data_IF_131888077664
#
_entry.id   IF_131888077664
#
_cell.length_a   1.000
_cell.length_b   1.000
_cell.length_c   1.000
_cell.angle_alpha   90.00
_cell.angle_beta   90.00
_cell.angle_gamma   90.00
#
_symmetry.space_group_name_H-M   'P 1'
#
loop_
_entity.id
_entity.type
_entity.pdbx_description
1 polymer ?
#
# COMPACT_ATOMS: atom_id res chain seq x y z
N UNK A 1 -9.56 0.25 -8.07
CA UNK A 1 -7.68 1.35 -8.28
C UNK A 1 -8.42 2.53 -7.90
N UNK A 2 -7.46 3.63 -7.71
CA UNK A 2 -7.06 4.87 -7.33
C UNK A 2 -6.47 5.41 -8.93
N UNK A 3 -7.20 6.27 -9.85
CA UNK A 3 -6.80 6.58 -10.55
C UNK A 3 -5.42 7.51 -10.39
N UNK A 4 -4.02 7.58 -10.76
CA UNK A 4 -2.81 8.13 -10.59
C UNK A 4 -3.53 9.56 -10.64
N UNK A 5 -2.72 10.51 -9.25
CA UNK A 5 -2.91 11.93 -9.41
C UNK A 5 -2.46 12.59 -10.45
N UNK A 6 -2.62 13.05 -10.78
CA UNK A 6 -2.11 14.24 -12.29
C UNK A 6 -1.95 15.61 -11.95
N UNK A 7 -0.76 15.77 -11.87
CA UNK A 7 -0.13 16.97 -11.69
C UNK A 7 1.14 17.30 -12.69
N UNK A 8 1.36 18.30 -12.76
CA UNK A 8 2.66 18.55 -13.85
C UNK A 8 3.59 19.03 -13.30
N UNK A 9 4.90 18.68 -12.91
CA UNK A 9 6.05 18.98 -12.47
C UNK A 9 6.93 19.57 -13.55
N UNK A 10 7.50 20.66 -13.90
CA UNK A 10 8.29 20.54 -15.12
C UNK A 10 9.50 21.71 -14.42
N UNK A 11 10.95 21.02 -14.94
CA UNK A 11 11.92 21.28 -14.45
C UNK A 11 13.15 21.29 -15.91
N UNK A 12 13.78 22.13 -16.25
CA UNK A 12 14.65 22.71 -17.24
C UNK A 12 15.78 23.53 -16.64
N UNK A 13 16.82 22.66 -16.94
CA UNK A 13 18.00 23.13 -16.30
C UNK A 13 19.28 21.78 -17.40
N UNK A 14 20.23 22.27 -17.27
CA UNK A 14 21.71 21.98 -17.17
C UNK A 14 22.50 21.36 -15.87
N UNK A 15 21.82 19.84 -15.49
CA UNK A 15 22.13 19.84 -14.32
C UNK A 15 21.44 18.53 -13.74
N UNK A 16 21.98 17.86 -12.48
CA UNK A 16 20.93 17.09 -11.99
C UNK A 16 19.67 17.97 -11.75
N UNK A 17 18.53 17.66 -11.70
CA UNK A 17 17.14 18.48 -11.29
C UNK A 17 16.87 18.63 -10.01
N UNK A 18 16.66 19.74 -9.29
CA UNK A 18 16.72 19.80 -7.81
C UNK A 18 15.07 20.27 -7.81
N UNK A 19 13.94 19.37 -7.24
CA UNK A 19 12.88 19.51 -7.08
C UNK A 19 12.94 19.84 -5.74
N UNK A 20 12.32 21.35 -5.15
CA UNK A 20 12.13 21.46 -4.08
C UNK A 20 10.60 21.30 -3.71
N UNK A 21 10.65 20.59 -2.30
CA UNK A 21 9.29 20.01 -1.79
C UNK A 21 8.48 20.91 -0.84
N UNK A 22 7.28 20.21 -0.68
CA UNK A 22 6.70 18.63 -0.84
C UNK A 22 5.83 18.95 -1.67
N UNK A 23 6.14 17.77 -2.80
CA UNK A 23 5.77 17.59 -4.09
C UNK A 23 4.46 16.62 -3.75
N UNK A 24 4.39 15.82 -2.50
CA UNK A 24 3.31 14.75 -2.64
C UNK A 24 3.02 15.60 -1.53
N UNK A 25 1.58 16.26 -1.31
CA UNK A 25 0.86 17.10 -0.37
C UNK A 25 -0.53 15.99 0.64
N UNK A 26 -0.94 14.44 -0.10
CA UNK A 26 -2.30 14.03 -0.06
C UNK A 26 -1.36 12.45 -0.12
N UNK A 27 -1.91 11.23 0.34
CA UNK A 27 -1.59 10.00 0.26
C UNK A 27 -2.32 9.45 -0.48
N UNK A 28 -1.55 8.66 -1.11
CA UNK A 28 -1.96 8.12 -2.34
C UNK A 28 -0.91 7.23 -3.97
N UNK A 29 -1.75 7.15 -4.25
CA UNK A 29 -0.62 6.14 -5.85
C UNK A 29 -0.29 7.42 -6.70
N UNK A 30 0.68 7.94 -6.88
CA UNK A 30 0.97 8.78 -7.84
C UNK A 30 1.85 8.17 -8.66
N UNK A 31 1.73 8.55 -10.40
CA UNK A 31 2.11 8.18 -11.61
C UNK A 31 3.70 9.29 -11.71
N UNK A 32 4.91 8.97 -11.96
CA UNK A 32 5.90 9.66 -12.18
C UNK A 32 6.16 9.62 -13.58
N UNK A 33 5.97 10.11 -14.87
CA UNK A 33 6.94 10.48 -15.89
C UNK A 33 7.63 10.98 -15.86
N UNK A 34 8.88 10.54 -16.16
CA UNK A 34 10.35 11.52 -16.74
C UNK A 34 10.34 11.39 -18.02
N UNK A 35 10.41 12.47 -18.46
CA UNK A 35 10.56 12.57 -20.28
C UNK A 35 12.01 13.82 -20.47
N UNK A 36 12.82 13.49 -20.96
CA UNK A 36 14.12 13.37 -21.48
C UNK A 36 14.06 13.77 -23.11
N UNK A 37 13.91 15.40 -23.48
CA UNK A 37 13.75 15.96 -24.70
C UNK A 37 14.96 16.29 -24.89
N UNK A 38 15.70 16.06 -26.22
CA UNK A 38 16.86 16.08 -26.66
C UNK A 38 17.93 15.28 -26.30
N UNK A 39 17.63 14.39 -25.84
CA UNK A 39 19.25 13.63 -25.24
C UNK A 39 19.73 13.23 -26.64
N UNK A 40 21.09 14.06 -26.72
CA UNK A 40 21.91 12.83 -27.93
C UNK A 40 23.42 12.24 -27.22
N UNK A 41 23.22 11.03 -27.96
CA UNK A 41 24.14 10.23 -27.79
C UNK A 41 25.67 10.49 -29.00
N UNK A 42 26.30 10.62 -29.08
CA UNK A 42 27.53 10.70 -29.41
C UNK A 42 27.56 9.38 -30.64
N UNK A 43 26.52 8.06 -30.46
CA UNK A 43 26.69 7.40 -31.46
C UNK A 43 25.48 6.94 -32.37
N UNK A 44 24.16 7.92 -31.78
CA UNK A 44 22.71 8.20 -32.33
C UNK A 44 22.69 9.72 -32.80
N UNK A 45 22.25 9.93 -33.99
CA UNK A 45 22.07 11.60 -34.37
C UNK A 45 20.26 11.84 -33.85
N UNK A 46 19.60 10.51 -33.75
CA UNK A 46 18.23 10.88 -33.37
C UNK A 46 18.12 11.20 -32.21
N UNK A 47 17.69 12.31 -31.99
CA UNK A 47 17.15 12.85 -30.11
C UNK A 47 15.46 12.28 -30.80
N UNK A 48 15.72 11.16 -29.68
CA UNK A 48 13.82 10.81 -29.36
C UNK A 48 13.67 10.85 -28.23
N UNK A 49 12.69 11.64 -27.73
CA UNK A 49 12.00 11.75 -26.64
C UNK A 49 12.63 10.58 -25.52
N UNK A 50 12.96 10.20 -24.45
CA UNK A 50 12.70 9.16 -23.66
C UNK A 50 12.08 9.34 -22.46
N UNK A 51 11.23 8.45 -22.28
CA UNK A 51 10.14 8.40 -21.04
C UNK A 51 10.31 7.18 -20.53
N UNK A 52 10.29 7.57 -19.33
CA UNK A 52 10.06 6.65 -18.14
C UNK A 52 9.29 6.95 -17.17
N UNK A 53 8.10 5.45 -17.18
CA UNK A 53 7.64 5.75 -16.12
C UNK A 53 7.50 4.68 -14.59
N UNK A 54 6.97 5.65 -13.76
CA UNK A 54 7.15 4.68 -12.60
C UNK A 54 5.79 5.42 -11.55
N UNK A 55 5.46 4.32 -10.73
CA UNK A 55 4.63 4.39 -9.48
C UNK A 55 5.35 5.04 -7.92
N UNK A 56 4.48 6.28 -7.27
CA UNK A 56 5.47 5.81 -5.91
C UNK A 56 4.18 6.23 -5.34
N UNK A 57 3.97 4.96 -4.14
CA UNK A 57 3.32 5.68 -2.89
C UNK A 57 3.36 5.86 -2.08
N UNK A 58 2.72 7.23 -1.76
CA UNK A 58 3.08 8.34 -0.42
C UNK A 58 2.04 7.84 0.43
N UNK A 59 2.09 7.33 1.62
CA UNK A 59 1.48 6.92 2.62
C UNK A 59 0.06 8.04 2.94
N UNK A 60 -0.57 7.26 3.41
CA UNK A 60 -2.04 8.07 4.33
C UNK A 60 -2.35 7.33 5.63
N UNK A 61 -2.78 8.36 6.72
CA UNK A 61 -3.08 7.93 8.10
C UNK A 61 -4.78 7.76 8.00
N UNK A 62 -5.41 6.81 8.33
CA UNK A 62 -6.30 6.89 8.63
C UNK A 62 -6.83 6.28 9.89
N UNK A 63 -7.72 6.62 10.67
CA UNK A 63 -7.79 6.58 11.82
C UNK A 63 -9.54 6.19 12.37
N UNK A 64 -9.36 4.98 12.86
CA UNK A 64 -10.47 4.06 13.44
C UNK A 64 -10.86 4.10 14.79
N UNK A 65 -11.48 3.88 15.48
CA UNK A 65 -12.12 3.80 16.56
C UNK A 65 -12.74 2.25 16.95
N UNK A 66 -12.22 1.38 18.04
CA UNK A 66 -12.52 1.22 18.78
C UNK A 66 -14.03 0.88 19.39
N UNK A 67 -14.98 0.13 19.49
CA UNK A 67 -15.90 0.48 20.10
C UNK A 67 -15.63 0.25 22.10
N UNK A 68 -15.34 -0.84 21.68
CA UNK A 68 -15.06 -1.30 23.09
C UNK A 68 -13.99 -0.92 24.29
N UNK A 69 -12.81 -0.55 23.46
CA UNK A 69 -11.81 0.48 23.95
C UNK A 69 -11.77 1.38 24.49
N UNK A 70 -12.42 1.94 25.86
CA UNK A 70 -12.73 3.36 25.83
C UNK A 70 -11.72 4.04 25.54
N UNK A 71 -11.32 4.39 24.13
CA UNK A 71 -10.59 5.97 24.25
C UNK A 71 -9.46 5.39 23.81
N UNK A 72 -9.05 4.02 22.77
CA UNK A 72 -7.91 4.03 22.09
C UNK A 72 -8.20 4.18 20.97
N UNK A 73 -7.60 4.90 20.08
CA UNK A 73 -7.65 4.96 18.65
C UNK A 73 -6.59 3.83 18.41
N UNK A 74 -7.20 3.51 16.90
CA UNK A 74 -6.25 2.62 16.24
C UNK A 74 -5.86 3.18 14.99
N UNK A 75 -5.21 2.73 14.59
CA UNK A 75 -4.42 3.80 13.38
C UNK A 75 -4.43 2.88 12.30
N UNK A 76 -4.63 3.18 11.14
CA UNK A 76 -4.16 2.21 10.01
C UNK A 76 -3.44 3.12 8.87
N UNK A 77 -2.32 2.81 8.45
CA UNK A 77 -1.64 4.09 7.50
C UNK A 77 -1.26 3.18 6.38
N UNK A 78 -2.23 2.95 5.68
CA UNK A 78 -2.34 2.85 4.14
C UNK A 78 -0.94 3.28 3.20
N UNK A 79 -0.44 2.49 2.30
CA UNK A 79 0.82 2.63 1.71
C UNK A 79 0.11 2.57 -0.12
N UNK A 80 -0.96 1.95 0.12
CA UNK A 80 -1.02 1.74 -1.16
C UNK A 80 -2.78 2.25 -1.89
N UNK A 81 -3.56 2.09 -1.16
CA UNK A 81 -5.16 2.95 -1.22
C UNK A 81 -6.14 3.06 -0.06
N UNK A 82 -7.55 4.01 -0.30
CA UNK A 82 -7.76 4.36 1.16
C UNK A 82 -8.56 3.06 1.71
N UNK A 83 -8.05 2.53 3.12
CA UNK A 83 -9.23 2.04 3.46
C UNK A 83 -10.60 2.32 3.97
N UNK A 84 -11.58 1.35 3.75
CA UNK A 84 -13.27 1.33 3.99
C UNK A 84 -13.59 0.30 4.75
N UNK A 85 -14.66 0.59 5.31
CA UNK A 85 -15.81 -0.95 5.61
C UNK A 85 -14.71 -1.39 7.07
N UNK A 86 -13.86 -0.34 7.68
CA UNK A 86 -13.19 -1.26 9.21
C UNK A 86 -14.23 -1.74 9.98
N UNK A 87 -13.78 -3.05 10.26
CA UNK A 87 -14.48 -3.52 11.44
C UNK A 87 -13.72 -4.41 12.54
N UNK A 88 -13.95 -3.74 13.69
CA UNK A 88 -13.29 -4.85 14.72
C UNK A 88 -14.44 -6.00 15.40
N UNK A 89 -14.17 -6.78 15.60
CA UNK A 89 -14.79 -8.02 16.48
C UNK A 89 -14.32 -8.75 17.63
N UNK A 90 -14.56 -7.99 18.73
CA UNK A 90 -13.70 -8.81 19.65
C UNK A 90 -14.04 -9.98 20.66
N UNK A 91 -14.88 -10.16 19.86
CA UNK A 91 -14.97 -11.75 20.22
C UNK A 91 -13.91 -12.91 19.62
N UNK A 92 -13.99 -12.46 18.58
CA UNK A 92 -12.89 -13.11 17.14
C UNK A 92 -11.97 -12.55 18.27
N UNK A 93 -11.59 -11.59 18.15
CA UNK A 93 -10.22 -10.39 18.32
C UNK A 93 -9.96 -10.73 16.18
N UNK A 94 -10.96 -10.03 16.14
CA UNK A 94 -10.45 -10.00 14.36
C UNK A 94 -10.48 -8.21 14.30
N UNK A 95 -9.69 -8.01 13.05
CA UNK A 95 -9.64 -6.76 12.04
C UNK A 95 -10.00 -7.16 10.84
N UNK A 96 -11.02 -6.69 10.32
CA UNK A 96 -10.83 -6.79 9.03
C UNK A 96 -11.44 -4.94 8.07
N UNK A 97 -11.25 -5.03 7.01
CA UNK A 97 -11.44 -3.60 6.63
C UNK A 97 -11.19 -3.94 5.14
N UNK A 98 -11.39 -3.53 3.79
CA UNK A 98 -11.64 -3.39 2.27
C UNK A 98 -11.00 -2.09 1.59
N UNK A 99 -10.15 -2.31 0.60
CA UNK A 99 -9.64 -1.17 -0.72
C UNK A 99 -9.96 -1.48 -1.46
N UNK A 100 -9.74 -0.41 -2.17
CA UNK A 100 -9.99 -0.28 -3.69
C UNK A 100 -8.40 -1.52 -4.64
N UNK A 101 -8.81 -2.45 -5.16
CA UNK A 101 -7.98 -3.08 -5.98
C UNK A 101 -8.61 -3.69 -7.16
N UNK A 102 -7.67 -3.82 -7.80
CA UNK A 102 -7.49 -4.28 -9.25
C UNK A 102 -6.96 -5.70 -9.43
N UNK A 103 -8.21 -6.88 -9.80
CA UNK A 103 -7.76 -8.30 -9.78
C UNK A 103 -7.82 -8.81 -10.83
N UNK A 104 -7.33 -7.85 -11.96
CA UNK A 104 -6.77 -8.65 -13.46
C UNK A 104 -5.29 -8.92 -13.10
N UNK A 105 -4.74 -10.10 -13.65
CA UNK A 105 -3.53 -10.97 -14.29
C UNK A 105 -2.66 -9.28 -14.33
N UNK A 106 -2.76 -8.51 -15.23
CA UNK A 106 -1.99 -7.68 -16.38
C UNK A 106 -1.71 -6.73 -15.23
N UNK A 107 -2.96 -6.42 -14.11
CA UNK A 107 -2.66 -5.22 -13.16
C UNK A 107 -1.69 -5.53 -11.97
N UNK A 108 -2.09 -7.28 -11.23
CA UNK A 108 -0.93 -7.55 -10.36
C UNK A 108 0.24 -7.35 -10.64
N UNK A 109 0.84 -7.92 -12.50
CA UNK A 109 2.12 -8.09 -12.54
C UNK A 109 2.94 -7.32 -12.49
N UNK A 110 1.76 -5.88 -12.49
CA UNK A 110 2.44 -3.98 -12.18
C UNK A 110 2.84 -3.69 -10.16
N UNK A 111 2.38 -4.47 -9.50
CA UNK A 111 2.04 -4.23 -8.27
C UNK A 111 3.55 -5.09 -7.67
N UNK A 112 3.95 -4.54 -7.02
CA UNK A 112 5.49 -4.63 -6.23
C UNK A 112 5.03 -5.19 -4.92
N UNK A 113 3.55 -4.83 -3.87
CA UNK A 113 3.61 -4.80 -2.81
C UNK A 113 2.33 -4.26 -2.80
N UNK A 114 1.39 -4.64 -1.79
CA UNK A 114 0.05 -4.27 -0.93
C UNK A 114 0.65 -4.15 0.46
N UNK A 115 1.34 -2.67 1.05
CA UNK A 115 1.09 -2.41 2.55
C UNK A 115 0.73 -1.58 3.13
N UNK A 116 -0.18 -2.51 4.47
CA UNK A 116 -0.86 -1.77 5.43
C UNK A 116 0.31 -1.70 6.79
N UNK A 117 -0.28 -0.84 7.87
CA UNK A 117 0.10 -0.25 8.95
C UNK A 117 -0.74 -0.13 9.92
N UNK A 118 -0.62 -1.32 10.73
CA UNK A 118 -1.71 -1.60 12.08
C UNK A 118 -1.37 -0.86 13.53
N UNK A 119 -1.69 0.23 13.75
CA UNK A 119 -1.14 0.38 14.57
C UNK A 119 -1.73 0.38 15.80
N UNK A 120 -1.45 -0.32 16.71
CA UNK A 120 -2.32 -0.41 18.21
C UNK A 120 -1.68 -0.72 19.25
N UNK A 121 -2.10 0.33 20.58
CA UNK A 121 -1.63 0.76 22.20
C UNK A 121 -1.26 -0.77 22.54
N UNK A 122 0.08 -0.73 22.83
CA UNK A 122 0.64 -2.03 23.57
C UNK A 122 0.00 -2.02 24.95
N UNK A 123 -0.72 -1.52 25.89
CA UNK A 123 -1.40 -1.76 26.69
C UNK A 123 -2.85 -2.57 26.11
N UNK A 124 -3.26 -2.49 24.70
CA UNK A 124 -4.48 -3.61 24.25
C UNK A 124 -4.33 -5.12 24.17
N UNK A 125 -4.88 -5.47 25.52
CA UNK A 125 -4.57 -7.18 25.72
C UNK A 125 -4.76 -7.77 24.91
N UNK A 126 -5.76 -7.46 23.82
CA UNK A 126 -6.13 -8.21 22.89
C UNK A 126 -5.46 -9.02 21.83
N UNK A 127 -4.26 -7.59 21.56
CA UNK A 127 -3.50 -7.88 20.49
C UNK A 127 -2.10 -7.75 20.89
N UNK A 128 -1.27 -8.55 21.81
CA UNK A 128 -0.38 -8.45 22.68
C UNK A 128 0.43 -9.49 21.94
N UNK A 129 1.40 -8.55 21.75
CA UNK A 129 2.68 -9.11 20.51
C UNK A 129 3.32 -10.89 21.35
N UNK A 130 2.61 -11.56 22.30
CA UNK A 130 2.37 -12.71 22.28
C UNK A 130 1.79 -13.95 21.35
N UNK A 131 1.01 -13.04 20.63
CA UNK A 131 -0.09 -13.87 20.08
C UNK A 131 0.37 -13.91 18.52
N UNK A 132 0.08 -14.85 18.07
CA UNK A 132 0.30 -15.39 16.54
C UNK A 132 -0.85 -14.78 15.91
N UNK A 133 -0.26 -13.89 14.85
CA UNK A 133 -1.19 -13.20 13.85
C UNK A 133 -1.36 -13.70 12.83
N UNK A 134 -2.84 -13.74 12.28
CA UNK A 134 -2.95 -14.82 11.34
C UNK A 134 -3.80 -14.08 10.35
N UNK A 135 -3.42 -13.53 8.95
CA UNK A 135 -3.47 -12.86 7.84
C UNK A 135 -4.27 -13.27 6.84
N UNK A 136 -5.62 -12.72 6.12
CA UNK A 136 -6.39 -13.67 5.23
C UNK A 136 -6.30 -11.92 4.03
N UNK A 137 -6.29 -12.21 2.86
CA UNK A 137 -6.88 -11.36 1.19
C UNK A 137 -8.23 -12.68 0.73
N UNK A 138 -8.84 -11.76 0.61
CA UNK A 138 -10.40 -12.40 -0.21
C UNK A 138 -10.74 -13.68 0.39
N UNK A 139 -10.54 -13.86 2.29
CA UNK A 139 -10.35 -15.24 2.42
C UNK A 139 -9.55 -16.45 2.31
N UNK A 140 -8.78 -16.05 1.88
CA UNK A 140 -7.35 -17.25 1.41
C UNK A 140 -6.71 -16.34 2.40
N UNK A 141 -5.60 -17.46 3.17
CA UNK A 141 -4.84 -17.43 4.33
C UNK A 141 -3.24 -16.85 3.56
N UNK A 142 -2.80 -15.83 4.18
CA UNK A 142 -1.29 -15.10 3.77
C UNK A 142 -0.45 -15.95 4.30
N UNK A 143 0.73 -15.79 3.57
CA UNK A 143 1.98 -16.45 4.22
C UNK A 143 2.54 -15.82 5.56
N UNK A 144 3.14 -16.66 6.39
CA UNK A 144 2.72 -15.89 8.14
C UNK A 144 4.04 -14.63 7.68
N UNK A 145 4.86 -14.77 6.25
CA UNK A 145 5.93 -13.74 6.61
C UNK A 145 5.37 -12.43 5.60
N UNK A 146 4.03 -12.13 5.37
CA UNK A 146 3.04 -11.22 5.26
C UNK A 146 2.43 -10.59 6.62
N UNK A 147 2.60 -10.93 7.71
CA UNK A 147 2.37 -10.28 8.54
C UNK A 147 4.14 -10.14 9.82
N UNK A 148 4.26 -9.44 9.92
CA UNK A 148 5.56 -8.51 10.41
C UNK A 148 5.31 -7.75 11.74
N UNK A 149 5.81 -8.38 13.15
CA UNK A 149 4.98 -7.55 14.50
C UNK A 149 6.21 -6.16 14.69
N UNK A 150 6.03 -5.31 14.67
CA UNK A 150 7.32 -4.12 15.21
C UNK A 150 7.21 -3.90 16.09
N UNK A 151 7.37 -3.75 17.53
CA UNK A 151 7.25 -3.48 18.89
C UNK A 151 8.36 -2.04 19.04
N UNK A 152 9.28 -1.96 18.57
CA UNK A 152 10.49 -1.58 19.16
C UNK A 152 9.99 0.08 18.38
N UNK A 153 9.87 0.44 17.45
CA UNK A 153 9.72 1.29 16.43
C UNK A 153 8.94 2.51 16.90
N UNK A 154 7.88 1.95 18.29
CA UNK A 154 6.82 3.05 19.27
C UNK A 154 7.19 2.48 20.05
N UNK A 155 7.20 3.75 20.96
CA UNK A 155 7.06 3.67 22.41
C UNK A 155 5.57 3.37 23.47
N UNK A 156 5.13 3.34 22.51
CA UNK A 156 3.47 3.08 22.85
C UNK A 156 2.22 2.23 21.91
N UNK A 157 2.45 2.03 20.82
CA UNK A 157 2.29 1.17 20.19
C UNK A 157 3.15 0.29 19.35
N UNK A 158 2.41 -0.94 19.04
CA UNK A 158 2.49 -2.10 18.50
C UNK A 158 2.72 -1.76 16.85
N UNK A 159 3.02 -2.20 16.28
CA UNK A 159 3.09 -1.92 14.68
C UNK A 159 2.97 -3.18 13.84
N UNK A 160 1.61 -4.04 13.43
CA UNK A 160 2.05 -4.84 12.60
C UNK A 160 1.92 -4.40 11.48
N UNK A 161 2.67 -4.61 10.37
CA UNK A 161 2.94 -4.74 8.97
C UNK A 161 2.18 -5.66 7.79
N UNK A 162 1.50 -5.62 7.46
CA UNK A 162 0.51 -6.17 6.47
C UNK A 162 1.00 -5.76 5.24
N UNK A 163 2.10 -7.26 4.75
CA UNK A 163 2.97 -7.07 3.47
C UNK A 163 2.35 -7.75 2.46
N UNK A 164 1.60 -7.78 1.75
CA UNK A 164 1.08 -8.77 0.71
C UNK A 164 1.94 -8.65 -1.00
N UNK A 165 2.70 -9.08 -1.27
CA UNK A 165 3.84 -9.11 -2.18
C UNK A 165 3.12 -9.66 -3.47
N UNK A 166 3.62 -8.56 -4.53
CA UNK A 166 3.05 -9.05 -5.70
C UNK A 166 3.17 -11.06 -6.22
N UNK A 167 4.15 -11.84 -5.60
CA UNK A 167 3.66 -12.85 -5.90
C UNK A 167 3.10 -13.72 -4.80
N UNK A 168 2.23 -13.11 -3.77
CA UNK A 168 1.35 -13.69 -2.95
C UNK A 168 0.32 -13.18 -3.38
N UNK A 169 0.14 -11.59 -4.02
CA UNK A 169 -1.27 -11.85 -4.86
C UNK A 169 -1.71 -12.67 -6.06
N UNK A 170 -0.57 -13.14 -6.61
CA UNK A 170 -0.45 -14.65 -7.91
C UNK A 170 -0.95 -15.73 -7.25
N UNK A 171 -0.37 -15.90 -6.15
CA UNK A 171 -1.09 -17.09 -5.66
C UNK A 171 -2.25 -17.23 -5.24
N UNK A 172 -2.87 -16.09 -4.34
CA UNK A 172 -4.12 -15.69 -4.03
C UNK A 172 -5.21 -15.81 -5.49
N UNK A 173 -4.73 -14.60 -6.28
CA UNK A 173 -5.57 -15.33 -7.37
C UNK A 173 -5.83 -16.52 -8.01
N UNK A 174 -4.54 -17.35 -8.44
CA UNK A 174 -4.56 -18.92 -8.59
C UNK A 174 -5.48 -19.25 -7.75
N UNK A 175 -5.86 -19.07 -6.38
CA UNK A 175 -6.54 -19.87 -5.59
C UNK A 175 -7.88 -19.40 -5.75
N UNK A 176 -8.13 -18.48 -5.76
CA UNK A 176 -9.77 -17.63 -6.13
C UNK A 176 -10.10 -17.78 -7.93
N UNK A 177 -9.58 -18.15 -8.58
CA UNK A 177 -9.89 -18.73 -9.98
C UNK A 177 -10.13 -17.11 -10.29
N UNK A 178 -9.92 -17.28 -12.19
CA UNK A 178 -10.89 -16.65 -13.08
C UNK A 178 -12.06 -15.66 -12.87
N UNK A 179 -12.61 -16.33 -11.96
CA UNK A 179 -14.51 -15.51 -11.57
C UNK A 179 -14.11 -14.36 -10.86
N UNK A 180 -12.66 -14.32 -10.57
CA UNK A 180 -12.22 -13.24 -9.10
C UNK A 180 -11.70 -12.25 -9.76
N UNK A 181 -10.82 -12.05 -11.28
CA UNK A 181 -10.56 -11.20 -12.06
C UNK A 181 -11.21 -9.90 -12.02
N UNK A 182 -12.40 -9.57 -11.88
CA UNK A 182 -13.47 -8.68 -12.10
C UNK A 182 -13.36 -7.74 -11.04
N UNK A 183 -13.18 -8.64 -9.93
CA UNK A 183 -13.12 -7.99 -8.39
C UNK A 183 -12.34 -6.73 -8.08
N UNK A 184 -12.99 -5.30 -8.19
CA UNK A 184 -12.31 -3.90 -7.58
C UNK A 184 -12.25 -3.95 -6.40
N UNK A 185 -12.07 -4.83 -5.32
CA UNK A 185 -12.04 -4.70 -3.90
C UNK A 185 -11.07 -6.05 -3.72
N UNK A 186 -10.13 -5.64 -2.58
CA UNK A 186 -9.31 -6.30 -1.89
C UNK A 186 -10.36 -6.01 -0.06
N UNK A 187 -10.26 -7.60 0.41
CA UNK A 187 -10.83 -7.48 1.76
C UNK A 187 -9.54 -8.30 2.37
N UNK A 188 -9.61 -7.63 3.99
CA UNK A 188 -8.64 -8.33 4.68
C UNK A 188 -8.47 -8.16 5.90
#
# INVERSE_FOLDING_TARGET
>A
AREPISGGLYAQGSGVPVIQGPIFTKGGLYNISVVIEGATSPKTLVAEPLEFDTFVSVAQEQYFTIPEASAVPETIKTYYDDVSNFEFKASDKSISFQMPFDWAPDYIDLVAVVHEEIRIPKNYEPYSIENDFIGYVDGVQVDNRALLVDPYSSETENIIHFLVTGSELKRINDVLGSDHYDNKEMFF
#
